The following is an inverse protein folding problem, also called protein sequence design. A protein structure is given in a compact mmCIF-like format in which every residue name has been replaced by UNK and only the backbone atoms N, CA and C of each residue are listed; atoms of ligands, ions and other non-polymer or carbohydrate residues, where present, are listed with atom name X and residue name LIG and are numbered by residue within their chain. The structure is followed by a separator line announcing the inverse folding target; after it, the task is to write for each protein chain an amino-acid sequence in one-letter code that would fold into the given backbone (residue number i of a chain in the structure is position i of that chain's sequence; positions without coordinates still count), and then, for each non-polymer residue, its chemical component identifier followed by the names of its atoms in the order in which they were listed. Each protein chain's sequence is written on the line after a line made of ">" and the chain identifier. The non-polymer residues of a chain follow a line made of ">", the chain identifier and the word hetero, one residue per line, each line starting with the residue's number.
data_IF_484616106676
#
_entry.id   IF_484616106676
#
_cell.length_a   1.000
_cell.length_b   1.000
_cell.length_c   1.000
_cell.angle_alpha   90.00
_cell.angle_beta   90.00
_cell.angle_gamma   90.00
#
_symmetry.space_group_name_H-M   'P 1'
#
loop_
_entity.id
_entity.type
_entity.pdbx_description
1 polymer ?
#
# COMPACT_ATOMS: atom_id res chain seq x y z
N UNK A 1 28.86 14.93 7.52
CA UNK A 1 27.82 15.76 7.24
C UNK A 1 26.65 14.55 6.41
N UNK A 2 25.54 14.59 7.47
CA UNK A 2 24.66 13.84 6.82
C UNK A 2 23.54 14.17 5.85
N UNK A 3 23.45 13.79 4.45
CA UNK A 3 22.82 14.26 3.12
C UNK A 3 21.38 14.63 3.71
N UNK A 4 20.45 13.80 4.82
CA UNK A 4 20.08 13.53 5.07
C UNK A 4 18.64 14.93 5.72
N UNK A 5 19.49 15.48 6.58
CA UNK A 5 19.51 16.71 7.45
C UNK A 5 18.81 18.14 6.26
N UNK A 6 19.60 18.07 5.24
CA UNK A 6 19.05 19.12 4.50
C UNK A 6 18.09 19.23 3.70
N UNK A 7 17.52 18.30 3.23
CA UNK A 7 15.82 17.94 2.65
C UNK A 7 14.90 18.54 3.84
N UNK A 8 15.38 18.05 4.99
CA UNK A 8 13.94 18.62 5.99
C UNK A 8 14.48 19.59 6.24
N UNK A 9 15.16 20.16 6.13
CA UNK A 9 15.59 21.72 6.69
C UNK A 9 14.77 22.71 5.72
N UNK A 10 14.55 22.51 4.08
CA UNK A 10 14.24 22.96 3.45
C UNK A 10 12.25 23.28 3.68
N UNK A 11 11.73 24.72 4.10
CA UNK A 11 10.32 24.92 4.53
C UNK A 11 10.02 24.90 2.82
N UNK A 12 9.92 25.37 2.02
CA UNK A 12 9.55 24.96 0.66
C UNK A 12 9.49 24.02 0.32
N UNK A 13 9.99 23.26 0.42
CA UNK A 13 9.77 21.68 -0.18
C UNK A 13 9.17 20.79 0.82
N UNK A 14 8.45 20.64 2.38
CA UNK A 14 7.24 20.28 2.72
C UNK A 14 5.80 21.22 2.68
N UNK A 15 6.05 22.22 2.31
CA UNK A 15 4.73 22.69 1.74
C UNK A 15 4.33 21.90 0.73
N UNK A 16 5.51 22.40 -0.63
CA UNK A 16 4.86 21.56 -1.20
C UNK A 16 4.55 19.61 -1.46
N UNK A 17 4.93 19.18 -0.25
CA UNK A 17 5.19 17.71 -0.40
C UNK A 17 3.51 17.74 0.69
N UNK A 18 3.35 18.26 1.28
CA UNK A 18 1.86 18.51 1.86
C UNK A 18 0.80 18.39 1.06
N UNK A 19 0.71 19.31 -0.34
CA UNK A 19 0.04 19.14 -1.36
C UNK A 19 0.19 18.06 -2.14
N UNK A 20 1.53 17.89 -2.69
CA UNK A 20 1.43 16.86 -3.76
C UNK A 20 1.48 15.34 -2.99
N UNK A 21 1.74 15.13 -1.74
CA UNK A 21 1.50 13.90 -1.18
C UNK A 21 -0.19 13.63 -1.53
N UNK A 22 -0.78 13.72 -0.64
CA UNK A 22 -2.43 13.87 -0.88
C UNK A 22 -2.73 13.82 -2.38
N UNK A 23 -2.84 14.38 -3.05
CA UNK A 23 -2.89 14.41 -4.42
C UNK A 23 -2.36 13.22 -5.24
N UNK A 24 -0.80 12.79 -5.26
CA UNK A 24 -0.57 11.63 -5.50
C UNK A 24 -1.70 10.18 -5.23
N UNK A 25 -2.10 10.10 -3.99
CA UNK A 25 -2.61 9.16 -3.16
C UNK A 25 -4.12 9.10 -4.08
N UNK A 26 -4.70 10.42 -3.91
CA UNK A 26 -6.01 10.86 -4.66
C UNK A 26 -6.08 10.23 -6.58
N UNK A 27 -4.62 10.25 -6.85
CA UNK A 27 -4.53 10.00 -8.42
C UNK A 27 -4.69 8.25 -8.33
N UNK A 28 -4.02 8.00 -7.28
CA UNK A 28 -3.70 6.46 -6.98
C UNK A 28 -5.54 5.90 -6.59
N UNK A 29 -6.60 6.14 -6.06
CA UNK A 29 -7.41 5.86 -6.01
C UNK A 29 -8.40 6.15 -7.57
N UNK A 30 -8.30 7.11 -8.34
CA UNK A 30 -8.32 7.44 -9.79
C UNK A 30 -8.13 6.02 -10.08
N UNK A 31 -6.84 5.65 -10.09
CA UNK A 31 -6.37 4.76 -11.21
C UNK A 31 -7.17 3.32 -10.57
N UNK A 32 -7.14 3.25 -9.23
CA UNK A 32 -7.91 2.08 -8.71
C UNK A 32 -8.89 1.81 -9.47
N UNK A 33 -10.03 2.76 -9.22
CA UNK A 33 -11.21 2.85 -9.87
C UNK A 33 -11.49 2.48 -11.25
N UNK A 34 -10.80 3.04 -11.66
CA UNK A 34 -11.01 3.34 -13.62
C UNK A 34 -10.09 1.98 -14.09
N UNK A 35 -9.35 1.23 -13.75
CA UNK A 35 -9.09 -0.36 -14.04
C UNK A 35 -10.06 -1.08 -14.97
N UNK A 36 -11.29 -1.00 -14.70
CA UNK A 36 -12.48 -1.81 -14.80
C UNK A 36 -12.89 -0.77 -16.69
N UNK A 37 -12.65 0.04 -16.68
CA UNK A 37 -12.87 1.29 -17.76
C UNK A 37 -11.31 1.32 -19.01
N UNK A 38 -10.42 1.17 -18.41
CA UNK A 38 -9.27 1.21 -19.12
C UNK A 38 -7.73 1.11 -18.72
N UNK A 39 -6.79 1.70 -19.03
CA UNK A 39 -5.72 1.13 -18.36
C UNK A 39 -5.20 1.64 -17.05
N UNK A 40 -5.81 0.79 -16.02
CA UNK A 40 -4.96 1.01 -14.52
C UNK A 40 -5.33 -0.01 -13.62
N UNK A 41 -6.02 -0.03 -12.74
CA UNK A 41 -6.10 -1.19 -11.41
C UNK A 41 -5.58 -1.38 -10.43
N UNK A 42 -5.42 -2.12 -10.40
CA UNK A 42 -5.04 -2.42 -8.26
C UNK A 42 -3.42 -2.33 -8.30
N UNK A 43 -2.84 -3.38 -9.20
CA UNK A 43 -1.48 -3.17 -9.07
C UNK A 43 -0.81 -1.69 -9.47
N UNK A 44 -1.05 -1.03 -10.31
CA UNK A 44 -0.59 0.32 -10.64
C UNK A 44 -1.23 1.27 -9.78
N UNK A 45 -2.72 1.39 -9.06
CA UNK A 45 -2.53 1.95 -7.75
C UNK A 45 -1.70 1.67 -6.82
N UNK A 46 -1.57 0.68 -6.76
CA UNK A 46 -0.83 0.12 -5.08
C UNK A 46 0.96 0.33 -5.42
N UNK A 47 1.35 0.74 -5.98
CA UNK A 47 2.52 1.01 -6.92
C UNK A 47 2.32 2.61 -6.43
N UNK A 48 1.23 3.34 -7.06
CA UNK A 48 1.33 4.60 -6.61
C UNK A 48 1.62 5.41 -5.08
N UNK A 49 0.26 4.39 -4.51
CA UNK A 49 -0.35 4.36 -3.10
C UNK A 49 1.17 4.67 -2.66
N UNK A 50 2.43 3.04 -2.73
CA UNK A 50 3.48 3.08 -2.19
C UNK A 50 4.63 4.33 -2.67
N UNK A 51 4.39 4.45 -3.31
CA UNK A 51 5.19 5.85 -4.06
C UNK A 51 5.15 7.01 -3.36
N UNK A 52 3.92 7.22 -2.94
CA UNK A 52 3.09 8.74 -2.57
C UNK A 52 3.92 8.66 -0.85
N UNK A 53 3.67 7.15 -0.19
CA UNK A 53 4.18 7.25 1.17
C UNK A 53 5.54 7.21 1.23
N UNK A 54 6.15 6.94 0.77
CA UNK A 54 7.96 6.96 0.30
C UNK A 54 8.26 8.31 0.12
N UNK A 55 7.27 8.94 -0.88
CA UNK A 55 8.02 10.50 -0.71
C UNK A 55 7.72 11.34 0.80
N UNK A 56 6.47 10.55 0.92
CA UNK A 56 6.46 11.39 2.50
C UNK A 56 7.35 10.91 3.53
N UNK A 57 7.85 9.63 3.64
CA UNK A 57 8.80 9.59 4.42
C UNK A 57 10.39 10.09 4.30
N UNK A 58 10.32 10.25 2.66
CA UNK A 58 12.31 10.76 2.52
C UNK A 58 11.75 12.35 2.85
N UNK A 59 10.52 13.30 2.91
CA UNK A 59 10.58 14.89 3.20
C UNK A 59 10.67 14.72 4.90
N UNK A 60 9.25 14.06 5.35
CA UNK A 60 8.89 13.94 7.14
C UNK A 60 9.42 13.61 7.79
N UNK A 61 10.17 12.09 6.97
CA UNK A 61 11.27 11.08 8.00
C UNK A 61 10.28 9.88 8.60
N UNK A 62 11.14 8.93 8.42
CA UNK A 62 10.96 7.59 8.95
C UNK A 62 9.70 7.48 10.13
N UNK A 63 9.94 8.73 11.20
CA UNK A 63 9.15 8.41 12.49
C UNK A 63 7.74 8.63 12.00
N UNK A 64 7.84 10.37 11.24
CA UNK A 64 6.61 10.35 10.67
C UNK A 64 5.47 9.43 9.69
N UNK A 65 6.38 8.57 8.85
CA UNK A 65 5.43 7.60 8.50
C UNK A 65 5.12 6.52 9.09
N UNK A 66 5.90 5.98 10.06
CA UNK A 66 5.93 4.87 11.28
C UNK A 66 4.12 5.39 12.00
N UNK A 67 3.95 6.60 12.32
CA UNK A 67 2.57 6.88 12.98
C UNK A 67 1.73 7.29 12.23
N UNK A 68 1.91 7.29 10.45
CA UNK A 68 0.31 7.19 9.77
C UNK A 68 0.46 5.46 9.00
N UNK A 69 1.89 4.80 9.05
CA UNK A 69 1.67 3.68 8.25
C UNK A 69 2.45 2.68 9.08
N UNK A 70 2.10 2.06 10.40
CA UNK A 70 3.26 1.11 11.29
C UNK A 70 3.63 -0.28 10.54
N UNK A 71 4.91 -0.68 10.66
CA UNK A 71 4.93 -2.01 9.88
C UNK A 71 4.00 -2.76 10.22
N UNK A 72 2.94 -3.47 11.46
CA UNK A 72 2.49 -4.24 11.52
C UNK A 72 1.12 -4.10 10.72
N UNK A 73 0.99 -2.77 9.97
CA UNK A 73 -0.41 -2.39 9.42
C UNK A 73 0.40 -3.02 8.38
N UNK A 74 1.64 -2.55 7.73
CA UNK A 74 1.67 -3.09 6.28
C UNK A 74 1.61 -4.77 6.27
N UNK A 75 2.03 -5.45 7.51
CA UNK A 75 2.16 -6.87 7.19
C UNK A 75 0.28 -7.19 7.49
N UNK A 76 -0.29 -7.18 8.23
CA UNK A 76 -1.30 -7.34 7.79
C UNK A 76 -2.36 -6.80 6.51
N UNK A 77 -2.43 -5.88 6.45
CA UNK A 77 -2.72 -5.54 4.89
C UNK A 77 -1.90 -5.99 3.82
N UNK A 78 -1.27 -6.46 3.54
CA UNK A 78 -0.31 -7.65 2.47
C UNK A 78 -1.23 -8.46 2.94
N UNK A 79 -1.22 -9.79 4.29
CA UNK A 79 -1.75 -10.91 4.08
C UNK A 79 -3.12 -10.65 3.96
N UNK A 80 -4.24 -9.83 4.38
CA UNK A 80 -5.77 -8.99 3.56
C UNK A 80 -5.62 -8.97 2.13
N UNK A 81 -4.88 -8.24 1.81
CA UNK A 81 -5.01 -8.09 0.14
C UNK A 81 -5.04 -9.52 -0.36
N UNK A 82 -4.13 -10.46 -0.19
CA UNK A 82 -4.26 -11.49 -1.25
C UNK A 82 -5.02 -12.70 -0.40
N UNK A 83 -5.64 -12.46 0.92
CA UNK A 83 -6.54 -13.49 1.24
C UNK A 83 -8.01 -12.69 0.56
N UNK A 84 -8.29 -11.34 0.42
CA UNK A 84 -9.06 -10.72 -0.33
C UNK A 84 -9.46 -10.94 -1.74
N UNK A 85 -8.04 -11.57 -2.02
CA UNK A 85 -8.22 -11.90 -4.02
C UNK A 85 -8.21 -13.48 -3.72
N UNK A 86 -8.34 -14.00 -2.91
CA UNK A 86 -8.32 -15.52 -3.13
C UNK A 86 -10.13 -15.80 -2.56
N UNK A 87 -10.52 -15.12 -1.56
CA UNK A 87 -12.03 -15.45 -1.31
C UNK A 87 -12.83 -15.03 -2.72
N UNK A 88 -12.67 -14.07 -3.01
CA UNK A 88 -13.18 -13.57 -4.39
C UNK A 88 -13.57 -15.23 -5.03
N UNK A 89 -12.26 -15.75 -5.42
CA UNK A 89 -12.76 -16.86 -5.91
C UNK A 89 -13.16 -18.42 -5.44
N UNK A 90 -13.10 -18.43 -4.01
CA UNK A 90 -13.35 -19.39 -3.18
C UNK A 90 -14.97 -19.15 -3.17
N UNK A 91 -15.35 -17.62 -3.24
CA UNK A 91 -16.77 -17.84 -2.95
C UNK A 91 -17.36 -18.03 -4.45
N UNK A 92 -17.02 -17.43 -5.44
CA UNK A 92 -17.42 -18.21 -6.78
C UNK A 92 -17.76 -19.74 -6.94
N UNK A 93 -16.73 -20.11 -6.24
CA UNK A 93 -16.79 -21.85 -6.44
C UNK A 93 -17.97 -22.03 -5.49
N UNK A 94 -18.29 -21.88 -4.43
CA UNK A 94 -18.93 -21.67 -3.58
C UNK A 94 -20.99 -21.68 -4.03
N UNK A 95 -20.81 -20.52 -4.77
CA UNK A 95 -22.05 -19.97 -5.72
C UNK A 95 -22.09 -21.00 -6.98
N UNK A 96 -21.27 -21.84 -7.03
CA UNK A 96 -21.77 -22.52 -8.17
C UNK A 96 -20.84 -22.36 -9.69
N UNK A 97 -20.33 -21.54 -9.26
CA UNK A 97 -19.31 -20.93 -11.04
C UNK A 97 -17.85 -21.87 -10.42
N UNK A 98 -16.94 -21.13 -11.65
CA UNK A 98 -15.54 -21.96 -11.68
C UNK A 98 -14.81 -20.85 -10.90
N UNK A 99 -13.44 -21.37 -10.42
CA UNK A 99 -12.35 -19.97 -9.78
C UNK A 99 -12.43 -18.90 -10.66
N UNK A 100 -12.80 -17.92 -9.65
CA UNK A 100 -12.96 -16.23 -10.56
C UNK A 100 -13.82 -16.30 -11.40
N UNK A 101 -15.07 -16.93 -11.57
CA UNK A 101 -15.79 -16.97 -12.33
C UNK A 101 -17.04 -15.54 -11.08
N UNK A 102 -16.60 -14.31 -11.90
CA UNK A 102 -17.49 -13.42 -11.41
C UNK A 102 -19.13 -13.22 -12.06
N UNK A 103 -19.50 -14.16 -12.90
CA UNK A 103 -21.12 -14.28 -12.99
C UNK A 103 -21.42 -15.32 -12.03
N UNK A 104 -21.22 -15.57 -10.97
CA UNK A 104 -21.62 -17.00 -10.25
C UNK A 104 -21.98 -15.65 -9.13
N UNK A 105 -21.45 -14.69 -8.96
CA UNK A 105 -21.27 -13.42 -7.89
C UNK A 105 -22.68 -12.82 -7.54
N UNK A 106 -23.47 -13.04 -8.80
CA UNK A 106 -24.96 -11.92 -9.16
C UNK A 106 -26.16 -13.25 -9.93
N UNK A 107 -26.70 -13.88 -9.31
CA UNK A 107 -27.32 -15.12 -10.08
C UNK A 107 -28.81 -14.53 -10.20
N UNK A 108 -29.01 -13.02 -9.15
CA UNK A 108 -30.18 -12.61 -10.03
C UNK A 108 -30.24 -11.39 -10.91
N UNK A 109 -29.31 -11.09 -11.34
CA UNK A 109 -28.92 -10.02 -12.60
C UNK A 109 -28.43 -10.62 -13.63
N UNK A 110 -28.81 -10.23 -14.93
CA UNK A 110 -27.98 -9.89 -15.95
C UNK A 110 -26.55 -10.47 -16.11
N UNK A 111 -25.76 -10.77 -15.04
CA UNK A 111 -24.22 -10.83 -15.36
C UNK A 111 -23.07 -9.79 -14.80
N UNK A 112 -23.86 -8.32 -15.35
CA UNK A 112 -22.90 -7.42 -15.18
C UNK A 112 -22.84 -6.61 -14.15
N UNK A 113 -23.36 -6.44 -13.27
CA UNK A 113 -22.96 -6.24 -11.42
C UNK A 113 -22.36 -7.03 -10.74
N UNK A 114 -22.51 -8.56 -11.16
CA UNK A 114 -21.33 -9.34 -10.63
C UNK A 114 -19.77 -9.37 -10.95
N UNK A 115 -19.92 -9.64 -12.00
CA UNK A 115 -18.46 -9.30 -12.78
C UNK A 115 -18.08 -7.77 -12.63
N UNK A 116 -18.24 -6.45 -12.53
CA UNK A 116 -17.79 -5.25 -11.93
C UNK A 116 -17.78 -5.26 -10.37
N UNK A 117 -18.14 -5.91 -9.53
CA UNK A 117 -18.24 -6.05 -8.07
C UNK A 117 -16.74 -7.20 -7.92
N UNK A 118 -16.56 -8.40 -8.55
CA UNK A 118 -15.90 -9.26 -9.06
C UNK A 118 -14.35 -8.44 -8.96
N UNK A 119 -14.15 -7.60 -10.27
CA UNK A 119 -13.77 -7.02 -10.58
C UNK A 119 -12.38 -5.74 -9.76
N UNK A 120 -13.39 -4.91 -9.38
CA UNK A 120 -13.24 -3.91 -8.10
C UNK A 120 -12.85 -4.63 -6.72
N UNK A 121 -13.32 -6.14 -6.25
CA UNK A 121 -12.77 -6.85 -5.20
C UNK A 121 -11.40 -7.15 -5.19
N UNK A 122 -11.29 -7.63 -6.40
CA UNK A 122 -9.78 -8.33 -6.88
C UNK A 122 -8.75 -7.34 -6.99
N UNK A 123 -9.05 -6.11 -7.76
CA UNK A 123 -8.19 -5.29 -7.82
C UNK A 123 -8.13 -4.75 -6.81
N UNK A 124 -8.99 -3.83 -5.77
CA UNK A 124 -8.67 -3.51 -4.59
C UNK A 124 -7.64 -4.36 -3.42
N UNK A 125 -7.64 -5.97 -3.64
CA UNK A 125 -7.19 -6.61 -3.08
C UNK A 125 -5.82 -6.85 -3.66
N UNK A 126 -5.02 -6.49 -5.09
CA UNK A 126 -3.97 -7.00 -5.70
C UNK A 126 -3.10 -5.26 -5.43
N UNK A 127 -4.38 -3.96 -4.91
CA UNK A 127 -3.53 -2.69 -4.99
C UNK A 127 -3.08 -3.08 -3.41
N UNK A 128 -3.79 -3.17 -2.11
CA UNK A 128 -3.89 -3.19 -1.06
C UNK A 128 -2.25 -4.26 -0.35
N UNK A 129 -2.48 -5.14 -1.69
CA UNK A 129 -1.43 -6.21 -1.37
C UNK A 129 -0.20 -5.80 -1.62
N UNK A 130 0.22 -5.45 -3.27
CA UNK A 130 1.55 -4.37 -3.67
C UNK A 130 1.83 -3.24 -3.09
N UNK A 131 1.10 -2.18 -2.26
CA UNK A 131 1.23 -1.36 -1.59
C UNK A 131 2.12 -1.40 -0.30
N UNK A 132 1.27 -2.42 0.24
CA UNK A 132 2.19 -3.03 1.41
C UNK A 132 3.09 -3.66 1.70
N UNK A 133 3.48 -4.87 0.24
CA UNK A 133 4.82 -5.32 0.23
C UNK A 133 5.80 -4.83 -0.31
N UNK A 134 5.47 -3.17 -1.11
CA UNK A 134 6.39 -2.17 -1.51
C UNK A 134 7.01 -1.46 -0.26
N UNK A 135 5.75 -1.12 0.58
CA UNK A 135 6.38 -0.36 2.08
C UNK A 135 6.80 -1.56 2.82
N UNK A 136 6.50 -2.72 3.19
CA UNK A 136 7.41 -3.52 3.70
C UNK A 136 9.10 -3.98 3.06
N UNK A 137 9.19 -3.92 1.91
CA UNK A 137 10.70 -3.97 1.57
C UNK A 137 11.46 -2.32 1.74
N UNK A 138 10.61 -0.98 1.60
CA UNK A 138 11.13 -0.20 1.90
C UNK A 138 11.56 0.13 3.27
N UNK A 139 10.81 -0.39 4.13
CA UNK A 139 10.91 -0.68 5.65
C UNK A 139 11.95 -1.80 6.14
N UNK A 140 12.37 -2.76 5.42
CA UNK A 140 13.37 -3.58 5.45
C UNK A 140 14.57 -2.83 5.12
N UNK A 141 14.49 -2.04 3.92
CA UNK A 141 15.64 -1.41 3.45
C UNK A 141 16.75 -0.46 4.44
N UNK A 142 15.38 0.44 4.85
CA UNK A 142 16.00 1.39 5.82
C UNK A 142 16.43 1.50 7.58
N UNK A 143 15.99 0.15 7.68
CA UNK A 143 16.20 -0.24 8.58
C UNK A 143 17.46 -1.13 9.22
N UNK A 144 18.06 -1.36 8.15
CA UNK A 144 19.62 -2.27 7.68
C UNK A 144 20.52 -1.17 7.64
N UNK A 145 20.39 0.75 7.49
CA UNK A 145 20.98 1.43 7.30
C UNK A 145 22.01 1.85 8.81
N UNK A 146 23.40 1.37 8.74
CA UNK A 146 24.42 1.20 9.83
C UNK A 146 24.54 2.96 10.65
N UNK A 147 23.32 2.93 10.76
CA UNK A 147 23.26 4.45 11.56
C UNK A 147 21.82 4.36 12.43
N UNK A 148 21.21 3.21 12.51
CA UNK A 148 19.54 2.94 13.13
C UNK A 148 19.80 2.12 14.25
N UNK A 149 20.76 1.55 14.27
CA UNK A 149 20.77 -0.09 15.43
C UNK A 149 21.93 0.43 16.39
N UNK A 150 22.38 1.46 16.74
CA UNK A 150 23.07 2.24 17.95
C UNK A 150 22.64 2.46 18.93
N UNK A 151 21.99 2.18 19.54
CA UNK A 151 20.87 2.92 20.84
C UNK A 151 20.50 2.04 21.67
N UNK A 152 20.35 0.97 21.75
CA UNK A 152 20.41 -0.30 22.48
C UNK A 152 21.86 -0.52 23.14
N UNK A 153 21.77 0.24 24.79
CA UNK A 153 22.44 -0.49 25.94
C UNK A 153 23.53 -1.05 25.65
N UNK A 154 24.54 -0.36 25.89
CA UNK A 154 25.99 -0.82 26.35
C UNK A 154 25.23 -0.99 27.90
N UNK A 155 26.06 -2.41 28.91
CA UNK A 155 25.55 -3.14 29.43
C UNK A 155 26.92 -2.61 30.41
N UNK A 156 26.19 -1.55 31.48
CA UNK A 156 27.14 -1.15 32.57
C UNK A 156 28.49 -1.55 33.29
N UNK A 157 29.12 -0.98 33.15
CA UNK A 157 30.18 -2.22 33.77
C UNK A 157 29.60 -1.12 35.35
N UNK A 158 29.75 -2.17 36.06
CA UNK A 158 29.38 -1.81 37.79
C UNK A 158 31.09 -1.90 38.02
N UNK A 159 31.23 -0.79 39.35
CA UNK A 159 32.50 -1.35 39.81
C UNK A 159 32.70 -2.61 40.79
#
# INVERSE_FOLDING_TARGET
>A
MKPTSRVREMPVLRVIARALVPMILLFGLYVQFHGDFGPGGGFQAGVIFAAGLIVYALIFGLGALRRVVPPILTERLMAAGVLLYGAVGVVAMFLGGEFLDYSALDPLTTGHHGQHLGIIAIELGVGIAVASTIMRVYYAFVSRRPGGAGAAEAPGDTP
#
